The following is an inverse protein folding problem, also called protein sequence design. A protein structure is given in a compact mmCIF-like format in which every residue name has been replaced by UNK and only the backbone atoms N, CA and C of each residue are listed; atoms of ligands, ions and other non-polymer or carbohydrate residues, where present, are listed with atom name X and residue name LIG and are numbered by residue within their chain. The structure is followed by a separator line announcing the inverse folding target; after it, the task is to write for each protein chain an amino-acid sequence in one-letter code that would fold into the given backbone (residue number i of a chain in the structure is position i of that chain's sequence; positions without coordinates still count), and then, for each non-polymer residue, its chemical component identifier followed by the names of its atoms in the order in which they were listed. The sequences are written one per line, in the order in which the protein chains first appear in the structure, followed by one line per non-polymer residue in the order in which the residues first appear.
data_IF_935752232531
#
_entry.id   IF_935752232531
#
_cell.length_a   1.000
_cell.length_b   1.000
_cell.length_c   1.000
_cell.angle_alpha   90.00
_cell.angle_beta   90.00
_cell.angle_gamma   90.00
#
_symmetry.space_group_name_H-M   'P 1'
#
loop_
_entity.id
_entity.type
_entity.pdbx_description
1 polymer ?
#
# COMPACT_ATOMS: atom_id res chain seq x y z
N UNK A 1 13.42 32.07 -9.26
CA UNK A 1 13.74 32.44 -7.69
C UNK A 1 12.27 31.88 -6.71
N UNK A 2 10.95 32.62 -7.25
CA UNK A 2 9.62 32.15 -6.73
C UNK A 2 9.06 30.69 -6.48
N UNK A 3 9.66 30.16 -7.96
CA UNK A 3 9.10 28.87 -8.33
C UNK A 3 9.81 27.92 -7.37
N UNK A 4 10.92 28.07 -6.96
CA UNK A 4 12.46 27.04 -6.60
C UNK A 4 12.05 27.15 -5.47
N UNK A 5 11.65 28.37 -4.26
CA UNK A 5 11.38 28.63 -3.06
C UNK A 5 10.05 27.83 -2.55
N UNK A 6 9.15 28.26 -3.64
CA UNK A 6 7.91 27.06 -3.40
C UNK A 6 7.96 25.80 -3.30
N UNK A 7 8.62 25.30 -4.46
CA UNK A 7 8.87 24.09 -4.29
C UNK A 7 9.94 23.12 -2.97
N UNK A 8 10.88 23.74 -2.64
CA UNK A 8 11.68 23.88 -1.76
C UNK A 8 11.35 23.84 -0.53
N UNK A 9 10.54 25.16 0.11
CA UNK A 9 9.89 24.84 0.90
C UNK A 9 8.27 23.82 1.17
N UNK A 10 8.44 23.22 0.43
CA UNK A 10 7.13 22.62 0.00
C UNK A 10 5.82 22.71 -0.03
N UNK A 11 5.47 24.27 0.22
CA UNK A 11 4.49 24.96 -0.08
C UNK A 11 3.40 24.87 -1.27
N UNK A 12 3.79 24.06 -2.41
CA UNK A 12 3.11 22.83 -3.28
C UNK A 12 2.42 22.02 -2.88
N UNK A 13 2.63 21.19 -1.49
CA UNK A 13 1.90 20.15 -1.22
C UNK A 13 0.31 20.92 -0.15
N UNK A 14 0.63 22.23 -0.32
CA UNK A 14 -0.84 22.49 0.51
C UNK A 14 -2.20 23.11 -0.46
N UNK A 15 -1.52 22.30 -1.64
CA UNK A 15 -2.38 22.31 -2.76
C UNK A 15 -3.71 20.92 -2.42
N UNK A 16 -2.95 19.63 -1.55
CA UNK A 16 -3.42 18.76 -1.12
C UNK A 16 -4.70 18.97 -0.04
N UNK A 17 -4.25 20.14 0.83
CA UNK A 17 -5.04 20.53 1.91
C UNK A 17 -6.68 20.51 1.54
N UNK A 18 -6.54 20.84 0.06
CA UNK A 18 -8.09 21.22 -0.66
C UNK A 18 -9.17 19.86 -1.17
N UNK A 19 -7.82 18.84 -0.51
CA UNK A 19 -8.51 17.33 -1.29
C UNK A 19 -9.47 16.91 -0.40
N UNK A 20 -10.52 16.55 -0.86
CA UNK A 20 -11.32 15.50 0.30
C UNK A 20 -10.84 14.33 0.42
N UNK A 21 -10.06 13.87 1.83
CA UNK A 21 -9.55 12.48 2.08
C UNK A 21 -10.65 11.58 1.97
N UNK A 22 -11.77 11.64 2.43
CA UNK A 22 -13.23 10.43 2.24
C UNK A 22 -13.17 9.95 1.31
N UNK A 23 -12.82 10.32 -0.12
CA UNK A 23 -12.59 9.99 -1.60
C UNK A 23 -11.34 9.16 -1.77
N UNK A 24 -10.46 9.33 -0.70
CA UNK A 24 -8.93 9.02 -1.34
C UNK A 24 -8.59 7.13 -0.58
N UNK A 25 -8.06 7.00 -1.87
CA UNK A 25 -7.14 5.58 -1.61
C UNK A 25 -5.36 5.80 -1.56
N UNK A 26 -5.10 5.37 -0.04
CA UNK A 26 -3.67 5.52 -0.14
C UNK A 26 -2.95 4.25 -0.05
N UNK A 27 -2.03 4.34 -0.25
CA UNK A 27 -0.91 3.01 -0.33
C UNK A 27 0.16 3.35 0.57
N UNK A 28 0.74 2.53 1.57
CA UNK A 28 1.81 2.56 2.47
C UNK A 28 2.61 1.70 1.74
N UNK A 29 4.15 1.83 2.15
CA UNK A 29 4.98 1.03 1.83
C UNK A 29 5.52 1.39 0.69
N UNK A 30 6.80 0.38 -0.03
CA UNK A 30 6.99 0.54 -1.40
C UNK A 30 8.11 -0.89 -2.06
N UNK A 31 7.93 -1.41 -3.03
CA UNK A 31 8.42 -2.52 -3.61
C UNK A 31 9.87 -2.55 -3.53
N UNK A 32 10.31 -1.20 -3.45
CA UNK A 32 11.98 -0.77 -3.30
C UNK A 32 12.40 -1.13 -1.49
N UNK A 33 11.76 -1.14 -1.10
CA UNK A 33 11.44 -1.24 0.29
C UNK A 33 12.02 -2.76 0.98
N UNK A 34 12.91 -3.98 1.12
CA UNK A 34 13.02 -4.98 1.56
C UNK A 34 13.16 -5.17 2.81
N UNK A 35 11.73 -5.62 3.75
CA UNK A 35 11.86 -5.23 4.55
C UNK A 35 12.22 -6.77 5.44
N UNK A 36 12.00 -7.64 4.10
CA UNK A 36 12.15 -9.17 5.04
C UNK A 36 13.60 -9.44 4.33
N UNK A 37 14.37 -8.38 4.16
CA UNK A 37 15.75 -8.33 4.04
C UNK A 37 16.79 -8.50 5.85
N UNK A 38 15.90 -7.75 6.84
CA UNK A 38 15.94 -7.60 8.05
C UNK A 38 16.20 -9.61 8.57
N UNK A 39 17.60 -9.43 9.49
CA UNK A 39 18.07 -10.67 9.80
C UNK A 39 18.43 -10.20 10.81
N UNK A 40 17.94 -10.68 12.54
CA UNK A 40 18.62 -10.31 13.15
C UNK A 40 19.59 -11.72 14.14
N UNK A 41 19.44 -12.30 13.47
CA UNK A 41 20.38 -13.99 13.77
C UNK A 41 19.73 -15.11 14.02
N UNK A 42 17.84 -15.25 13.65
CA UNK A 42 17.14 -16.27 13.84
C UNK A 42 17.00 -16.24 12.26
N UNK A 43 17.31 -15.75 10.90
CA UNK A 43 16.92 -15.44 9.72
C UNK A 43 15.34 -14.62 9.57
N UNK A 44 15.26 -14.74 8.54
CA UNK A 44 14.41 -13.74 8.16
C UNK A 44 12.49 -13.82 8.57
N UNK A 45 12.60 -13.01 8.74
CA UNK A 45 10.77 -12.65 8.94
C UNK A 45 9.79 -13.52 8.04
N UNK A 46 8.75 -14.28 9.37
CA UNK A 46 7.90 -15.34 8.86
C UNK A 46 6.86 -14.63 8.09
N UNK A 47 6.71 -13.59 8.38
CA UNK A 47 5.26 -12.87 8.17
C UNK A 47 5.91 -10.97 8.36
N UNK A 48 5.38 -9.94 7.82
CA UNK A 48 5.47 -8.73 8.11
C UNK A 48 4.24 -8.21 7.36
N UNK A 49 3.30 -7.34 8.68
CA UNK A 49 2.58 -6.65 8.72
C UNK A 49 2.59 -5.42 8.57
N UNK A 50 1.97 -4.28 7.96
CA UNK A 50 1.60 -3.33 8.58
C UNK A 50 0.66 -3.05 9.25
N UNK A 51 0.82 -2.74 10.71
CA UNK A 51 -0.66 -2.23 11.75
C UNK A 51 -1.60 -1.47 11.54
N UNK A 52 -0.87 -0.22 11.29
CA UNK A 52 -1.90 1.06 10.89
C UNK A 52 -2.47 1.37 9.67
N UNK A 53 -3.06 0.50 9.14
CA UNK A 53 -4.01 -0.29 7.81
C UNK A 53 -5.35 0.27 8.00
N UNK A 54 -5.65 0.29 9.37
CA UNK A 54 -7.42 0.59 9.78
C UNK A 54 -7.71 2.08 9.87
N UNK A 55 -8.60 2.40 9.11
CA UNK A 55 -8.26 4.06 9.28
C UNK A 55 -9.96 4.37 9.74
N UNK A 56 -10.28 4.97 11.17
CA UNK A 56 -11.42 4.96 11.56
C UNK A 56 -12.42 6.34 10.83
N UNK A 57 -11.91 6.78 9.35
CA UNK A 57 -12.07 8.38 8.56
C UNK A 57 -12.44 8.06 7.58
N UNK A 58 -12.99 6.54 7.28
CA UNK A 58 -13.56 6.16 6.10
C UNK A 58 -12.72 6.06 4.83
N UNK A 59 -11.30 6.98 5.04
CA UNK A 59 -10.33 6.45 4.63
C UNK A 59 -9.69 4.58 3.59
N UNK A 60 -9.45 4.31 2.77
CA UNK A 60 -9.25 2.89 2.17
C UNK A 60 -7.77 3.45 2.27
N UNK A 61 -6.77 2.26 3.22
CA UNK A 61 -4.72 2.12 2.95
C UNK A 61 -5.23 0.87 3.05
N UNK A 62 -4.09 0.76 2.06
CA UNK A 62 -3.37 -0.67 1.35
C UNK A 62 -1.96 -0.55 1.50
N UNK A 63 -1.14 -1.75 2.00
CA UNK A 63 -0.23 -1.91 1.83
C UNK A 63 0.81 -2.53 0.75
N UNK A 64 1.48 -1.70 0.24
CA UNK A 64 2.54 -2.32 -1.40
C UNK A 64 3.84 -3.00 -0.91
N UNK A 65 4.48 -3.68 -0.96
CA UNK A 65 5.28 -4.74 -0.31
C UNK A 65 6.35 -6.13 -1.21
N UNK A 66 7.98 -5.71 -0.81
CA UNK A 66 8.07 -7.37 -1.58
C UNK A 66 7.42 -8.41 -1.22
N UNK A 67 7.26 -9.45 -1.98
CA UNK A 67 6.65 -10.87 -1.52
C UNK A 67 8.11 -11.30 -0.89
N UNK A 68 7.85 -12.27 -0.21
CA UNK A 68 8.79 -13.32 0.63
C UNK A 68 9.23 -14.10 -0.17
N UNK A 69 8.28 -14.48 -1.12
CA UNK A 69 8.57 -16.01 -1.48
C UNK A 69 9.16 -16.50 -2.88
N UNK A 70 8.92 -15.93 -3.70
CA UNK A 70 9.07 -15.34 -5.08
C UNK A 70 9.79 -14.00 -5.30
N UNK A 71 10.76 -13.66 -6.03
CA UNK A 71 11.33 -12.69 -6.82
C UNK A 71 10.66 -12.03 -7.83
N UNK A 72 10.21 -10.89 -8.19
CA UNK A 72 9.26 -10.07 -8.71
C UNK A 72 7.82 -9.93 -7.78
N UNK A 73 7.31 -11.07 -7.27
CA UNK A 73 5.97 -10.96 -6.58
C UNK A 73 6.02 -9.81 -5.65
N UNK A 74 4.82 -9.54 -5.28
CA UNK A 74 4.63 -8.18 -4.29
C UNK A 74 3.10 -8.60 -3.83
N UNK A 75 3.55 -8.05 -2.43
CA UNK A 75 2.54 -8.32 -1.35
C UNK A 75 1.55 -6.95 -1.03
N UNK A 76 0.51 -7.59 -1.11
CA UNK A 76 -0.93 -6.48 -0.89
C UNK A 76 -1.53 -6.93 0.14
N UNK A 77 -1.25 -5.79 1.49
CA UNK A 77 -1.96 -5.85 2.63
C UNK A 77 -3.06 -5.09 2.29
N UNK A 78 -4.38 -5.26 3.31
CA UNK A 78 -5.64 -4.75 3.33
C UNK A 78 -6.03 -5.00 4.73
N UNK A 79 -6.88 -3.92 5.14
CA UNK A 79 -7.67 -4.27 6.51
C UNK A 79 -9.45 -3.53 5.73
N UNK A 80 -10.06 -4.60 6.01
CA UNK A 80 -11.35 -3.82 5.21
C UNK A 80 -12.84 -4.57 6.43
N UNK A 81 -13.76 -4.29 6.27
CA UNK A 81 -14.88 -5.23 7.16
C UNK A 81 -14.98 -6.44 6.48
N UNK A 82 -15.65 -7.43 6.91
CA UNK A 82 -15.98 -8.62 6.21
C UNK A 82 -16.49 -8.82 4.89
N UNK A 83 -17.47 -8.11 4.32
CA UNK A 83 -17.73 -8.19 3.53
C UNK A 83 -17.15 -7.53 2.61
N UNK A 84 -16.57 -6.48 2.64
CA UNK A 84 -16.01 -5.21 1.13
C UNK A 84 -14.55 -6.83 1.81
N UNK A 85 -14.15 -6.79 2.33
CA UNK A 85 -12.78 -8.04 2.00
C UNK A 85 -13.55 -9.39 1.26
N UNK A 86 -14.21 -9.81 1.48
CA UNK A 86 -15.05 -10.90 0.52
C UNK A 86 -15.15 -9.91 -0.74
N UNK A 87 -15.85 -9.43 -0.97
CA UNK A 87 -15.63 -8.74 -2.61
C UNK A 87 -14.69 -8.20 -2.98
N UNK A 88 -13.67 -7.60 -2.10
CA UNK A 88 -12.49 -7.34 -3.11
C UNK A 88 -11.54 -8.41 -3.44
N UNK A 89 -11.21 -9.77 -2.52
CA UNK A 89 -10.97 -11.35 -3.01
C UNK A 89 -11.71 -11.57 -4.21
N UNK A 90 -13.02 -11.62 -4.10
CA UNK A 90 -13.71 -12.31 -4.96
C UNK A 90 -13.39 -11.08 -6.73
N UNK A 91 -13.58 -10.11 -6.69
CA UNK A 91 -12.99 -9.23 -7.72
C UNK A 91 -11.73 -9.14 -8.39
N UNK A 92 -10.46 -9.37 -7.43
CA UNK A 92 -9.18 -9.48 -7.60
C UNK A 92 -8.95 -10.66 -8.05
N UNK A 93 -9.48 -11.85 -7.53
CA UNK A 93 -9.09 -13.24 -8.19
C UNK A 93 -9.86 -13.58 -9.24
N UNK A 94 -11.00 -13.00 -9.71
CA UNK A 94 -11.58 -13.12 -10.94
C UNK A 94 -10.62 -12.13 -12.24
N UNK A 95 -10.51 -11.22 -11.92
CA UNK A 95 -9.57 -10.40 -12.41
C UNK A 95 -8.05 -10.91 -13.25
N UNK A 96 -7.94 -11.25 -12.30
CA UNK A 96 -6.37 -12.07 -12.10
C UNK A 96 -6.81 -13.70 -13.39
N UNK A 97 -7.70 -14.11 -13.15
CA UNK A 97 -8.55 -14.96 -13.60
C UNK A 97 -8.49 -15.22 -15.14
N UNK A 98 -8.15 -13.91 -15.96
CA UNK A 98 -8.19 -13.25 -17.41
C UNK A 98 -7.03 -13.15 -17.51
N UNK A 99 -6.07 -13.20 -16.96
CA UNK A 99 -4.55 -12.62 -17.40
C UNK A 99 -3.57 -14.17 -17.56
N UNK A 100 -4.16 -14.84 -16.52
CA UNK A 100 -3.77 -16.78 -16.72
C UNK A 100 -4.22 -17.24 -17.93
N UNK A 101 -5.10 -17.20 -18.70
CA UNK A 101 -5.43 -17.20 -19.70
C UNK A 101 -4.50 -17.54 -21.24
N UNK A 102 -3.38 -16.92 -20.73
CA UNK A 102 -2.92 -17.21 -22.49
C UNK A 102 -1.63 -18.02 -22.11
#
# INVERSE_FOLDING_TARGET
MKDEEWVLNGNWLKALDNVDLIQFFSIAGSPKLDLYAADFGWGRAAKLEFISLDNDDGEILMSLSKSKDFDGDLKIDLSLSKTRMNAFAAIFTHGLSFLYQV
#
